data_IF_434927348278
#
_entry.id   IF_434927348278
#
_cell.length_a   1.000
_cell.length_b   1.000
_cell.length_c   1.000
_cell.angle_alpha   90.00
_cell.angle_beta   90.00
_cell.angle_gamma   90.00
#
_symmetry.space_group_name_H-M   'P 1'
#
loop_
_entity.id
_entity.type
_entity.pdbx_description
1 polymer ?
#
# COMPACT_ATOMS: atom_id res chain seq x y z
N UNK A 1 39.28 10.35 -21.38
CA UNK A 1 39.28 8.46 -20.15
C UNK A 1 39.32 9.08 -18.79
N UNK A 2 40.27 9.94 -18.10
CA UNK A 2 40.56 10.53 -16.58
C UNK A 2 39.61 11.55 -16.62
N UNK A 3 38.94 12.02 -17.25
CA UNK A 3 37.92 13.68 -16.88
C UNK A 3 36.50 12.70 -16.71
N UNK A 4 36.14 11.58 -17.33
CA UNK A 4 34.90 11.03 -17.35
C UNK A 4 35.24 9.76 -16.32
N UNK A 5 36.09 9.50 -15.91
CA UNK A 5 36.05 8.95 -14.64
C UNK A 5 36.13 9.42 -13.23
N UNK A 6 36.62 10.96 -13.27
CA UNK A 6 36.33 11.89 -11.79
C UNK A 6 34.73 12.03 -11.95
N UNK A 7 34.29 12.60 -13.02
CA UNK A 7 32.82 12.72 -13.30
C UNK A 7 31.44 11.67 -12.41
N UNK A 8 32.07 10.75 -12.91
CA UNK A 8 31.31 9.17 -12.88
C UNK A 8 31.53 9.07 -11.07
N UNK A 9 33.01 9.29 -10.62
CA UNK A 9 33.53 9.25 -9.42
C UNK A 9 32.68 10.65 -8.85
N UNK A 10 32.48 11.39 -8.85
CA UNK A 10 31.54 12.61 -8.21
C UNK A 10 30.01 12.41 -8.08
N UNK A 11 29.71 11.51 -9.62
CA UNK A 11 28.38 11.41 -9.30
C UNK A 11 27.88 10.41 -8.21
N UNK A 12 28.63 9.43 -8.03
CA UNK A 12 28.68 8.12 -7.14
C UNK A 12 29.00 8.76 -5.94
N UNK A 13 29.47 9.89 -5.47
CA UNK A 13 29.72 10.25 -4.13
C UNK A 13 28.59 11.03 -3.78
N UNK A 14 28.25 12.07 -4.55
CA UNK A 14 26.47 12.53 -4.79
C UNK A 14 25.56 11.20 -4.15
N UNK A 15 25.54 10.73 -4.88
CA UNK A 15 24.93 9.32 -4.93
C UNK A 15 24.71 8.79 -3.21
N UNK A 16 25.98 8.80 -3.10
CA UNK A 16 26.47 7.84 -1.58
C UNK A 16 25.92 9.00 -0.39
N UNK A 17 26.22 10.38 -0.25
CA UNK A 17 25.78 11.49 0.26
C UNK A 17 23.80 12.05 0.17
N UNK A 18 23.56 11.33 -1.14
CA UNK A 18 22.04 11.40 -1.40
C UNK A 18 21.44 10.06 -0.29
N UNK A 19 21.96 9.29 -0.09
CA UNK A 19 21.56 7.98 0.68
C UNK A 19 20.95 8.64 1.81
N UNK A 20 19.74 9.01 2.34
CA UNK A 20 18.83 9.39 3.03
C UNK A 20 18.97 8.21 4.28
N UNK A 21 19.37 8.69 5.64
CA UNK A 21 19.30 7.72 6.77
C UNK A 21 17.83 7.20 6.58
N UNK A 22 17.93 5.97 6.80
CA UNK A 22 16.54 5.28 6.73
C UNK A 22 16.17 4.70 8.40
N UNK A 23 15.41 5.85 8.70
CA UNK A 23 15.44 5.81 10.42
C UNK A 23 13.67 4.54 10.38
N UNK A 24 14.44 3.28 11.24
CA UNK A 24 13.28 3.01 11.41
C UNK A 24 12.18 3.47 12.14
N UNK A 25 10.93 3.24 11.86
CA UNK A 25 9.84 4.29 12.63
C UNK A 25 8.71 3.52 13.50
N UNK A 26 8.49 3.64 14.84
CA UNK A 26 7.20 2.46 14.85
C UNK A 26 5.99 3.23 14.90
N UNK A 27 5.01 2.38 13.95
CA UNK A 27 3.74 3.24 13.23
C UNK A 27 2.77 2.54 14.47
N UNK A 28 1.82 3.16 15.13
CA UNK A 28 0.67 2.51 15.37
C UNK A 28 -0.16 1.97 14.16
N UNK A 29 -0.68 0.58 14.04
CA UNK A 29 -1.75 0.08 12.45
C UNK A 29 -2.35 -0.73 13.24
N UNK A 30 -3.71 -0.53 13.25
CA UNK A 30 -5.09 -1.05 13.37
C UNK A 30 -5.13 -3.03 12.87
N UNK A 31 -5.47 -3.84 13.92
CA UNK A 31 -5.52 -4.90 13.16
C UNK A 31 -6.28 -5.54 12.29
N UNK A 32 -6.31 -6.53 11.72
CA UNK A 32 -7.25 -7.41 10.74
C UNK A 32 -8.63 -7.51 11.38
N UNK A 33 -9.44 -7.43 11.33
CA UNK A 33 -11.21 -7.93 11.63
C UNK A 33 -11.81 -9.09 11.30
N UNK A 34 -11.08 -9.26 10.64
CA UNK A 34 -11.26 -10.78 9.68
C UNK A 34 -10.26 -12.25 9.28
N UNK A 35 -10.96 -13.25 10.23
CA UNK A 35 -10.09 -14.39 9.98
C UNK A 35 -10.99 -15.48 9.74
N UNK A 36 -10.54 -16.67 8.24
CA UNK A 36 -10.82 -17.62 8.17
C UNK A 36 -10.80 -19.00 9.21
N UNK A 37 -11.66 -19.86 9.32
CA UNK A 37 -11.67 -21.05 10.35
C UNK A 37 -10.85 -22.13 9.72
N UNK A 38 -10.13 -22.58 10.47
CA UNK A 38 -9.05 -23.50 10.62
C UNK A 38 -7.54 -22.62 10.20
N UNK A 39 -7.57 -21.64 9.85
CA UNK A 39 -6.00 -20.36 9.79
C UNK A 39 -5.45 -20.27 10.83
N UNK A 40 -4.49 -19.39 10.97
CA UNK A 40 -4.13 -18.51 12.09
C UNK A 40 -4.08 -16.69 11.64
N UNK A 41 -4.75 -16.72 12.84
CA UNK A 41 -4.79 -14.96 13.37
C UNK A 41 -4.07 -14.36 13.89
N UNK A 42 -3.39 -13.09 13.43
CA UNK A 42 -2.63 -12.68 14.16
C UNK A 42 -3.68 -11.32 14.26
N UNK A 43 -3.95 -10.83 16.13
CA UNK A 43 -4.20 -9.78 16.52
C UNK A 43 -3.37 -8.83 17.34
N UNK A 44 -3.45 -7.90 16.35
CA UNK A 44 -2.15 -6.89 15.72
C UNK A 44 -2.73 -5.76 17.00
N UNK A 45 -1.74 -5.71 18.44
CA UNK A 45 -1.88 -4.43 19.38
C UNK A 45 -0.05 -3.61 19.15
N UNK A 46 -0.41 -2.50 18.51
CA UNK A 46 1.21 -2.16 18.99
C UNK A 46 1.04 -0.75 19.48
N UNK A 47 1.57 -0.38 20.50
CA UNK A 47 2.06 0.79 20.68
C UNK A 47 3.41 0.97 21.18
N UNK A 48 3.88 2.14 19.83
CA UNK A 48 5.05 2.98 19.91
C UNK A 48 4.62 4.23 21.23
N UNK A 49 6.29 3.49 21.42
CA UNK A 49 6.87 4.60 22.62
C UNK A 49 7.48 6.19 21.41
N UNK A 50 6.88 6.89 22.86
CA UNK A 50 6.94 8.63 22.43
C UNK A 50 8.35 8.81 22.13
N UNK A 51 9.14 7.91 22.57
CA UNK A 51 10.62 8.17 22.89
C UNK A 51 11.52 6.79 23.06
N UNK A 52 12.35 6.17 22.11
CA UNK A 52 12.65 5.29 21.83
C UNK A 52 14.18 5.25 23.54
N UNK A 53 14.26 5.97 23.21
CA UNK A 53 15.76 6.27 24.66
C UNK A 53 15.06 5.74 25.54
N UNK A 54 14.29 5.95 26.15
CA UNK A 54 13.64 5.45 27.97
C UNK A 54 13.48 4.27 27.57
N UNK A 55 13.90 3.31 28.70
CA UNK A 55 13.18 2.39 28.84
C UNK A 55 12.13 2.07 30.06
N UNK A 56 11.32 1.20 29.57
CA UNK A 56 9.78 1.60 30.34
C UNK A 56 9.48 -0.18 30.45
N UNK A 57 9.07 -0.83 31.77
CA UNK A 57 8.87 -1.95 31.96
C UNK A 57 7.81 -2.13 31.42
N UNK A 58 7.34 -3.41 31.14
CA UNK A 58 5.79 -2.61 30.43
C UNK A 58 5.21 -4.52 30.39
N UNK A 59 3.74 -4.27 31.05
CA UNK A 59 3.20 -5.15 31.13
C UNK A 59 1.79 -5.37 30.77
N UNK A 60 1.33 -6.46 30.23
CA UNK A 60 0.26 -6.24 29.26
C UNK A 60 -1.01 -7.56 29.22
N UNK A 61 -2.19 -6.97 29.29
CA UNK A 61 -3.01 -8.18 29.09
C UNK A 61 -4.32 -8.10 28.42
N UNK A 62 -4.49 -9.32 27.55
CA UNK A 62 -5.21 -9.37 27.00
C UNK A 62 -6.57 -10.31 27.11
N UNK A 63 -7.69 -9.42 27.03
CA UNK A 63 -9.29 -10.14 26.97
C UNK A 63 -9.83 -9.98 26.48
N UNK A 64 -10.62 -11.00 26.62
CA UNK A 64 -11.97 -11.94 25.33
C UNK A 64 -13.38 -11.52 25.99
N UNK A 65 -14.00 -10.62 24.83
CA UNK A 65 -15.53 -10.03 25.18
C UNK A 65 -16.59 -11.22 24.35
N UNK A 66 -17.27 -12.07 25.00
CA UNK A 66 -18.12 -13.00 23.77
C UNK A 66 -18.94 -12.03 22.36
N UNK A 67 -19.70 -12.55 21.48
CA UNK A 67 -19.97 -11.70 20.39
C UNK A 67 -21.48 -10.69 20.97
N UNK A 68 -22.17 -11.30 21.48
CA UNK A 68 -23.28 -10.24 22.27
C UNK A 68 -23.74 -10.69 23.84
N UNK A 69 -23.96 -11.90 24.22
CA UNK A 69 -24.52 -12.27 25.36
C UNK A 69 -23.73 -12.85 26.82
N UNK A 70 -22.16 -12.43 26.41
CA UNK A 70 -21.61 -12.55 27.94
C UNK A 70 -20.80 -11.13 27.63
N UNK A 71 -21.12 -10.55 29.03
CA UNK A 71 -20.20 -8.80 29.22
C UNK A 71 -19.21 -9.38 29.95
N UNK A 72 -19.06 -10.62 30.67
CA UNK A 72 -17.49 -10.45 31.26
C UNK A 72 -16.21 -10.81 30.33
N UNK A 73 -15.71 -9.38 30.63
CA UNK A 73 -14.24 -9.50 30.67
C UNK A 73 -13.26 -10.39 30.68
N UNK A 74 -12.69 -11.67 29.76
CA UNK A 74 -11.99 -12.72 30.63
C UNK A 74 -10.52 -12.88 30.11
N UNK A 75 -9.96 -12.53 30.97
CA UNK A 75 -8.41 -12.45 30.70
C UNK A 75 -7.85 -13.77 30.01
N UNK A 76 -7.09 -13.93 28.93
CA UNK A 76 -7.44 -14.92 28.04
C UNK A 76 -5.29 -15.00 27.76
N UNK A 77 -4.71 -13.84 27.94
CA UNK A 77 -3.42 -13.81 27.51
C UNK A 77 -2.64 -12.85 28.18
N UNK A 78 -1.40 -13.11 29.23
CA UNK A 78 -0.59 -12.25 29.87
C UNK A 78 0.82 -11.93 29.86
N UNK A 79 1.34 -10.70 29.39
CA UNK A 79 2.91 -10.90 29.43
C UNK A 79 3.24 -9.97 30.82
N UNK A 80 3.79 -10.31 31.82
CA UNK A 80 4.98 -9.81 32.98
C UNK A 80 6.04 -10.46 32.90
N UNK A 81 7.21 -9.52 32.23
CA UNK A 81 8.47 -10.34 31.67
C UNK A 81 8.58 -11.55 31.17
N UNK A 82 7.55 -12.53 31.20
CA UNK A 82 7.91 -13.53 30.26
C UNK A 82 5.90 -14.09 29.80
N UNK A 83 5.89 -13.95 28.49
CA UNK A 83 4.46 -14.34 27.66
C UNK A 83 4.15 -15.87 28.40
N UNK A 84 2.74 -16.02 29.02
CA UNK A 84 2.29 -16.96 29.89
C UNK A 84 0.84 -17.05 29.82
N UNK A 85 -0.20 -18.37 29.62
CA UNK A 85 -1.19 -17.82 29.97
C UNK A 85 -1.71 -18.25 31.56
N UNK A 86 -2.60 -17.34 31.46
CA UNK A 86 -3.16 -17.49 32.98
C UNK A 86 -3.71 -18.57 33.40
N UNK A 87 -3.65 -18.36 34.76
CA UNK A 87 -3.74 -20.07 35.61
C UNK A 87 -5.40 -19.86 35.63
N UNK A 88 -6.12 -18.89 35.76
CA UNK A 88 -7.81 -19.05 35.21
C UNK A 88 -7.97 -19.09 34.11
N UNK A 89 -7.41 -19.01 32.85
CA UNK A 89 -7.69 -19.02 31.66
C UNK A 89 -8.15 -19.88 31.88
N UNK A 90 -9.62 -19.78 30.54
CA UNK A 90 -10.26 -20.93 30.19
C UNK A 90 -9.86 -22.05 29.32
N UNK A 91 -10.30 -23.66 29.26
CA UNK A 91 -9.17 -24.81 28.97
C UNK A 91 -9.55 -24.43 27.53
N UNK A 92 -10.22 -23.62 27.09
CA UNK A 92 -10.34 -24.15 25.44
C UNK A 92 -9.04 -22.74 24.71
N UNK A 93 -7.93 -21.47 25.56
CA UNK A 93 -7.71 -20.83 25.02
C UNK A 93 -5.80 -21.68 25.25
N UNK A 94 -5.82 -22.31 26.17
CA UNK A 94 -4.47 -23.11 26.63
C UNK A 94 -3.80 -23.42 25.25
N UNK A 95 -2.63 -23.39 25.06
CA UNK A 95 -2.44 -23.68 23.72
C UNK A 95 -2.37 -23.43 22.14
N UNK A 96 -3.52 -22.89 22.08
CA UNK A 96 -3.99 -21.58 20.70
C UNK A 96 -3.16 -20.56 20.92
N UNK A 97 -3.19 -20.11 22.03
CA UNK A 97 -2.63 -18.26 21.95
C UNK A 97 -1.29 -18.92 21.88
N UNK A 98 -0.25 -18.13 21.15
CA UNK A 98 0.94 -17.59 20.86
C UNK A 98 1.72 -16.43 20.80
N UNK A 99 2.65 -16.20 21.51
CA UNK A 99 3.14 -14.55 21.61
C UNK A 99 3.74 -14.61 20.73
N UNK A 100 3.34 -13.14 19.51
CA UNK A 100 3.91 -13.17 18.18
C UNK A 100 4.18 -11.24 18.27
N UNK A 101 4.71 -10.98 19.31
CA UNK A 101 5.28 -9.29 19.68
C UNK A 101 6.70 -9.61 19.70
N UNK A 102 7.23 -7.77 19.36
CA UNK A 102 8.83 -8.08 19.09
C UNK A 102 9.36 -7.71 20.65
N UNK A 103 10.68 -7.87 20.42
CA UNK A 103 11.73 -7.98 21.81
C UNK A 103 11.89 -6.36 22.34
N UNK A 104 11.67 -5.70 21.73
CA UNK A 104 11.63 -4.16 22.44
C UNK A 104 10.28 -3.68 23.20
N UNK A 105 9.08 -4.65 22.81
CA UNK A 105 7.61 -4.36 23.60
C UNK A 105 7.07 -3.48 22.86
N UNK A 106 7.28 -2.62 21.68
CA UNK A 106 6.01 -2.10 20.58
C UNK A 106 5.39 -2.67 20.09
N UNK A 107 5.44 -4.24 19.27
CA UNK A 107 4.88 -4.97 19.27
C UNK A 107 4.12 -5.63 19.93
N UNK A 108 3.09 -6.16 20.24
CA UNK A 108 2.47 -6.72 21.56
C UNK A 108 1.42 -7.42 20.81
N UNK A 109 1.70 -7.93 19.77
CA UNK A 109 0.21 -8.99 19.27
C UNK A 109 0.11 -10.40 19.73
N UNK A 110 -0.69 -10.74 19.30
CA UNK A 110 -0.81 -12.19 20.04
C UNK A 110 -1.36 -12.81 18.38
N UNK A 111 -1.24 -14.56 18.78
CA UNK A 111 -1.47 -15.26 17.32
C UNK A 111 -2.42 -15.99 17.70
N UNK A 112 -3.32 -16.46 17.65
CA UNK A 112 -4.77 -17.41 17.35
C UNK A 112 -4.21 -18.46 15.93
N UNK A 113 -4.04 -20.00 16.86
CA UNK A 113 -3.98 -20.78 16.00
C UNK A 113 -5.11 -21.99 16.03
N UNK A 114 -5.27 -22.49 14.46
CA UNK A 114 -6.45 -23.01 14.33
C UNK A 114 -7.66 -22.09 14.69
N UNK A 115 -8.15 -21.12 14.28
CA UNK A 115 -9.23 -20.43 14.57
C UNK A 115 -10.49 -20.97 14.00
N UNK A 116 -11.91 -20.67 14.90
CA UNK A 116 -12.74 -21.45 14.83
C UNK A 116 -13.99 -20.37 15.07
N UNK A 117 -15.29 -20.37 14.53
CA UNK A 117 -16.37 -19.26 14.66
C UNK A 117 -16.50 -18.96 15.96
N UNK A 118 -16.29 -19.79 17.10
CA UNK A 118 -16.74 -19.12 18.12
C UNK A 118 -15.80 -18.34 19.00
N UNK A 119 -14.46 -18.11 17.76
CA UNK A 119 -13.48 -16.92 18.28
C UNK A 119 -13.86 -15.79 17.95
N UNK A 120 -15.07 -15.82 17.45
CA UNK A 120 -15.79 -14.34 17.06
C UNK A 120 -16.10 -13.64 18.30
N UNK A 121 -15.54 -12.31 18.42
CA UNK A 121 -15.86 -11.24 19.69
C UNK A 121 -15.34 -10.06 19.67
N UNK A 122 -15.05 -9.82 20.89
CA UNK A 122 -14.15 -8.43 21.01
C UNK A 122 -12.85 -8.82 21.81
N UNK A 123 -11.99 -8.52 21.31
CA UNK A 123 -10.57 -8.79 22.21
C UNK A 123 -9.85 -7.61 22.25
N UNK A 124 -9.87 -7.42 23.77
CA UNK A 124 -8.53 -5.85 24.21
C UNK A 124 -7.74 -6.32 24.73
N UNK A 125 -6.62 -5.28 24.37
CA UNK A 125 -5.37 -5.48 24.61
C UNK A 125 -4.97 -3.71 25.08
N UNK A 126 -4.92 -4.60 26.84
CA UNK A 126 -4.20 -3.48 27.74
C UNK A 126 -3.14 -3.66 28.00
N UNK A 127 -2.42 -2.59 27.68
CA UNK A 127 -0.82 -2.43 27.89
C UNK A 127 -0.28 -1.56 28.67
N UNK A 128 0.25 -1.87 29.77
CA UNK A 128 0.34 -0.67 31.08
C UNK A 128 1.74 -0.61 31.18
N UNK A 129 2.62 0.26 30.69
CA UNK A 129 3.88 0.62 30.82
C UNK A 129 4.66 1.44 32.30
N UNK A 130 5.65 1.22 32.60
CA UNK A 130 6.11 2.01 34.22
C UNK A 130 6.92 2.21 33.66
N UNK A 131 6.99 3.69 33.87
CA UNK A 131 8.45 4.72 33.52
C UNK A 131 8.95 5.37 34.54
N UNK A 132 10.45 4.12 35.04
CA UNK A 132 11.17 4.80 36.10
C UNK A 132 12.38 6.10 35.33
N UNK A 133 12.01 7.27 35.84
CA UNK A 133 12.98 8.16 35.92
C UNK A 133 13.88 8.76 37.05
N UNK A 134 15.09 9.67 36.82
CA UNK A 134 15.58 9.98 38.05
C UNK A 134 14.65 10.53 39.04
N UNK A 135 13.86 11.70 38.97
CA UNK A 135 13.17 12.22 40.13
C UNK A 135 11.69 11.98 40.05
N UNK A 136 10.85 11.51 38.92
CA UNK A 136 9.51 10.53 39.34
C UNK A 136 9.46 9.26 38.78
N UNK A 137 8.15 8.79 39.20
CA UNK A 137 7.53 7.14 38.10
C UNK A 137 6.24 7.68 37.54
N UNK A 138 6.30 7.43 36.10
CA UNK A 138 5.08 7.49 36.15
C UNK A 138 4.47 6.11 35.19
N UNK A 139 3.66 6.20 35.02
CA UNK A 139 2.25 4.86 34.40
C UNK A 139 1.66 5.64 33.54
N UNK A 140 1.73 4.97 32.30
CA UNK A 140 0.56 5.12 30.92
C UNK A 140 -0.16 3.42 30.46
N UNK A 141 -0.94 3.76 30.88
CA UNK A 141 -1.67 2.68 30.04
C UNK A 141 -2.85 2.67 28.70
N UNK A 142 -2.89 2.09 27.91
CA UNK A 142 -3.42 2.34 26.54
C UNK A 142 -4.30 0.48 26.10
N UNK A 143 -5.75 1.26 25.88
CA UNK A 143 -6.13 0.00 25.82
C UNK A 143 -6.73 0.32 24.23
N UNK A 144 -6.75 -1.12 23.40
CA UNK A 144 -6.64 -1.17 21.90
C UNK A 144 -8.23 -2.72 21.75
N UNK A 145 -8.97 -2.19 21.61
CA UNK A 145 -10.26 -3.02 21.16
C UNK A 145 -10.13 -3.42 19.40
N UNK A 146 -10.02 -4.93 19.49
CA UNK A 146 -10.51 -5.45 18.03
C UNK A 146 -11.68 -6.27 17.74
N UNK A 147 -12.49 -5.69 16.96
CA UNK A 147 -13.30 -6.56 16.68
C UNK A 147 -13.27 -8.01 15.96
N UNK A 148 -13.03 -9.07 16.66
CA UNK A 148 -12.63 -9.89 14.86
C UNK A 148 -13.92 -10.84 14.57
N UNK A 149 -14.26 -11.12 13.47
CA UNK A 149 -15.36 -11.85 12.66
C UNK A 149 -14.70 -12.96 11.68
N UNK A 150 -15.00 -14.24 12.44
CA UNK A 150 -14.53 -15.17 11.67
C UNK A 150 -15.24 -15.98 10.29
N UNK A 151 -15.07 -15.72 9.22
CA UNK A 151 -15.35 -16.20 8.04
C UNK A 151 -15.32 -17.59 7.73
N UNK A 152 -15.72 -18.30 6.95
CA UNK A 152 -16.14 -19.21 6.40
C UNK A 152 -14.52 -19.12 5.61
N UNK A 153 -14.72 -18.82 4.43
CA UNK A 153 -13.53 -18.50 3.18
C UNK A 153 -13.06 -16.56 3.56
N UNK A 154 -12.14 -16.50 2.61
CA UNK A 154 -11.21 -15.39 2.60
C UNK A 154 -12.02 -14.72 1.53
N UNK A 155 -12.54 -13.62 1.87
CA UNK A 155 -13.08 -12.47 0.76
C UNK A 155 -11.61 -11.29 0.58
N UNK A 156 -11.35 -11.49 -0.45
CA UNK A 156 -10.43 -10.14 -0.98
C UNK A 156 -11.03 -8.82 -0.84
N UNK A 157 -9.96 -8.39 -0.66
CA UNK A 157 -9.94 -6.72 -0.08
C UNK A 157 -10.72 -6.22 -1.43
N UNK A 158 -12.42 -5.59 -1.24
CA UNK A 158 -13.11 -5.10 -2.14
C UNK A 158 -12.59 -3.83 -3.28
N UNK A 159 -11.34 -3.52 -2.39
CA UNK A 159 -10.51 -2.11 -2.20
C UNK A 159 -9.70 -2.71 -3.47
N UNK A 160 -8.90 -3.49 -3.18
CA UNK A 160 -7.86 -4.13 -3.94
C UNK A 160 -8.43 -4.54 -5.35
N UNK A 161 -9.91 -5.14 -5.30
CA UNK A 161 -10.31 -5.59 -6.59
C UNK A 161 -10.80 -4.03 -7.34
N UNK A 162 -10.80 -3.58 -6.81
CA UNK A 162 -11.56 -2.15 -7.15
C UNK A 162 -10.34 -1.43 -8.24
N UNK A 163 -9.43 -1.29 -7.35
CA UNK A 163 -8.44 -0.42 -7.88
C UNK A 163 -7.58 -1.53 -8.93
N UNK A 164 -7.70 -2.48 -9.04
CA UNK A 164 -6.81 -3.66 -10.38
C UNK A 164 -7.89 -3.39 -11.43
N UNK A 165 -9.16 -3.24 -11.23
CA UNK A 165 -10.26 -3.14 -12.12
C UNK A 165 -10.31 -1.72 -12.82
N UNK A 166 -10.23 -0.92 -12.10
CA UNK A 166 -9.64 0.63 -12.15
C UNK A 166 -8.55 1.04 -13.25
N UNK A 167 -7.66 0.12 -12.58
CA UNK A 167 -6.02 -0.09 -13.60
C UNK A 167 -6.14 -0.12 -14.93
N UNK A 168 -7.10 -1.58 -15.04
CA UNK A 168 -7.01 -2.15 -16.62
C UNK A 168 -7.93 -0.93 -17.24
N UNK A 169 -9.22 -0.30 -16.97
CA UNK A 169 -10.07 0.86 -17.14
C UNK A 169 -9.28 1.41 -17.44
N UNK A 170 -8.55 2.22 -17.13
CA UNK A 170 -7.43 3.42 -17.80
C UNK A 170 -6.53 3.11 -18.50
N UNK A 171 -6.15 1.86 -18.73
CA UNK A 171 -4.96 1.48 -19.37
C UNK A 171 -5.66 1.32 -20.87
N UNK A 172 -6.39 0.72 -21.04
CA UNK A 172 -8.00 0.11 -22.18
C UNK A 172 -8.11 1.65 -22.76
N UNK A 173 -8.69 2.06 -21.78
CA UNK A 173 -9.01 3.66 -22.75
C UNK A 173 -7.84 4.98 -23.04
N UNK A 174 -6.80 4.88 -22.33
CA UNK A 174 -5.21 5.65 -22.80
C UNK A 174 -4.57 4.63 -24.02
N UNK A 175 -4.87 4.09 -24.01
CA UNK A 175 -4.31 2.83 -25.52
C UNK A 175 -5.36 3.27 -26.11
N UNK A 176 -6.20 3.11 -26.36
CA UNK A 176 -7.76 3.26 -27.50
C UNK A 176 -7.50 4.98 -27.62
N UNK A 177 -7.17 6.01 -26.81
CA UNK A 177 -6.71 7.32 -27.11
C UNK A 177 -5.60 7.88 -27.85
N UNK A 178 -4.80 6.64 -27.44
CA UNK A 178 -3.42 6.78 -28.42
C UNK A 178 -3.69 6.28 -29.55
N UNK A 179 -4.35 5.27 -29.78
CA UNK A 179 -4.51 4.38 -31.34
C UNK A 179 -5.30 5.33 -32.14
N UNK A 180 -6.38 6.08 -31.48
CA UNK A 180 -6.86 7.14 -32.26
C UNK A 180 -6.47 8.08 -32.43
N UNK A 181 -5.54 8.96 -32.03
CA UNK A 181 -4.51 9.97 -32.53
C UNK A 181 -3.46 9.94 -33.04
N UNK A 182 -3.07 8.44 -33.07
CA UNK A 182 -1.93 7.89 -33.87
C UNK A 182 -2.82 7.64 -35.25
N UNK A 183 -3.62 6.86 -35.46
CA UNK A 183 -4.25 6.95 -36.65
C UNK A 183 -4.64 8.40 -36.98
N UNK A 184 -5.16 9.49 -36.22
CA UNK A 184 -5.82 10.51 -36.98
C UNK A 184 -4.24 11.42 -37.68
N UNK A 185 -3.27 11.25 -36.92
CA UNK A 185 -2.39 11.88 -37.34
C UNK A 185 -1.86 11.14 -38.68
N UNK A 186 -1.87 9.98 -38.40
CA UNK A 186 -0.81 9.02 -39.74
C UNK A 186 -1.58 9.81 -41.26
N UNK A 187 -3.36 9.75 -41.29
CA UNK A 187 -4.56 10.05 -41.88
C UNK A 187 -4.22 11.54 -42.32
N UNK A 188 -3.69 12.41 -41.64
CA UNK A 188 -3.76 14.04 -41.52
C UNK A 188 -2.44 14.21 -42.59
N UNK A 189 -1.03 13.38 -41.98
CA UNK A 189 0.17 12.81 -42.60
C UNK A 189 -0.04 12.89 -44.13
N UNK A 190 -0.42 11.69 -44.13
CA UNK A 190 -0.18 10.91 -45.49
C UNK A 190 -1.18 12.09 -46.51
N UNK A 191 -2.08 12.53 -46.42
CA UNK A 191 -3.05 13.22 -46.83
C UNK A 191 -2.44 14.53 -47.31
N UNK A 192 -1.28 15.25 -46.21
CA UNK A 192 -0.70 16.55 -46.41
C UNK A 192 0.61 16.01 -47.42
N UNK A 193 1.22 14.80 -47.74
CA UNK A 193 2.20 14.22 -48.30
C UNK A 193 1.56 14.42 -49.76
N UNK A 194 0.42 13.47 -50.52
CA UNK A 194 0.07 13.91 -51.53
C UNK A 194 -0.45 14.69 -52.40
N UNK A 195 -0.67 15.94 -51.11
CA UNK A 195 -0.76 17.33 -51.54
C UNK A 195 0.53 17.87 -51.97
N UNK A 196 1.34 17.42 -51.61
CA UNK A 196 3.24 18.14 -51.84
C UNK A 196 3.31 17.79 -53.02
N UNK A 197 2.59 16.50 -53.48
CA UNK A 197 3.33 15.83 -54.57
C UNK A 197 2.52 16.55 -55.55
N UNK A 198 1.24 16.61 -55.48
CA UNK A 198 0.53 16.94 -56.79
C UNK A 198 0.74 18.25 -56.90
N UNK A 199 1.15 19.46 -56.19
CA UNK A 199 1.57 20.63 -55.85
C UNK A 199 3.14 20.66 -56.41
N UNK A 200 3.65 19.49 -56.18
CA UNK A 200 5.24 19.67 -57.34
C UNK A 200 4.98 19.12 -58.39
N UNK A 201 4.14 18.27 -58.80
CA UNK A 201 4.01 17.76 -59.89
C UNK A 201 3.52 19.30 -61.11
N UNK A 202 3.02 19.86 -60.83
CA UNK A 202 2.18 20.64 -61.32
C UNK A 202 3.15 22.19 -61.58
N UNK A 203 4.00 21.89 -61.09
CA UNK A 203 5.10 23.18 -60.79
C UNK A 203 6.30 22.13 -62.13
N UNK A 204 6.25 21.08 -62.52
CA UNK A 204 6.89 20.09 -63.20
C UNK A 204 6.23 19.63 -64.47
N UNK A 205 5.23 20.45 -64.81
CA UNK A 205 4.34 20.34 -65.78
C UNK A 205 4.28 21.60 -66.94
N UNK A 206 5.35 21.58 -67.76
CA UNK A 206 5.82 22.76 -68.60
C UNK A 206 4.82 22.65 -68.98
N UNK A 207 3.63 24.30 -69.31
CA UNK A 207 3.46 23.94 -70.97
C UNK A 207 4.10 24.47 -72.11
N UNK A 208 3.97 23.40 -72.58
CA UNK A 208 4.33 23.24 -73.70
C UNK A 208 3.42 23.90 -74.65
N UNK A 209 3.78 25.17 -75.09
CA UNK A 209 3.64 25.60 -76.54
C UNK A 209 2.69 27.03 -76.69
N UNK A 210 3.95 27.50 -77.17
CA UNK A 210 4.13 29.39 -77.32
C UNK A 210 3.96 29.58 -79.06
N UNK A 211 2.87 29.89 -79.37
CA UNK A 211 2.70 30.17 -80.55
C UNK A 211 1.62 31.16 -80.70
N UNK A 212 2.73 32.35 -81.41
CA UNK A 212 2.27 34.03 -81.37
C UNK A 212 0.84 33.84 -82.23
N UNK A 213 -0.13 35.14 -81.82
CA UNK A 213 -1.04 35.91 -82.60
C UNK A 213 -0.34 36.02 -84.14
N UNK A 214 -1.44 36.24 -84.69
CA UNK A 214 -2.04 37.81 -84.99
C UNK A 214 -3.49 37.83 -85.83
N UNK A 215 -4.28 38.54 -85.24
CA UNK A 215 -5.18 39.41 -86.35
C UNK A 215 -6.62 39.03 -87.15
N UNK A 216 -7.13 40.39 -86.86
CA UNK A 216 -8.47 39.94 -86.62
C UNK A 216 -10.20 40.40 -87.38
N UNK A 217 -11.07 40.03 -87.17
CA UNK A 217 -12.28 39.94 -87.68
C UNK A 217 -12.98 40.15 -88.84
N UNK A 218 -14.47 39.58 -88.51
CA UNK A 218 -15.44 39.91 -89.33
C UNK A 218 -17.00 39.50 -88.62
N UNK A 219 -17.69 40.66 -88.21
CA UNK A 219 -18.97 40.90 -88.26
C UNK A 219 -19.97 39.91 -89.01
N UNK A 220 -20.69 38.63 -88.19
CA UNK A 220 -22.47 39.00 -88.65
C UNK A 220 -23.20 38.32 -87.44
#
# INVERSE_FOLDING_TARGET
>A
MATHMRLVLHLLLLFIFAVQEVRLVCVDVASDTEATVGGVMKLTCIYCMKREEISAETKVEWFYTGSASDYQKKLIYEYDRDPHDPKDAEAYWKGRLTWNGSKDLQDISISIVNVTANDTGIYECEVSRFFVFDSFKHSSTKKITIELKVKMEETRDTTALYSEIMMYVLLVFLTFWLLVEMIYCYRKISKSEELVQDTATDYLAIPSENKENPGPAVTE
#
